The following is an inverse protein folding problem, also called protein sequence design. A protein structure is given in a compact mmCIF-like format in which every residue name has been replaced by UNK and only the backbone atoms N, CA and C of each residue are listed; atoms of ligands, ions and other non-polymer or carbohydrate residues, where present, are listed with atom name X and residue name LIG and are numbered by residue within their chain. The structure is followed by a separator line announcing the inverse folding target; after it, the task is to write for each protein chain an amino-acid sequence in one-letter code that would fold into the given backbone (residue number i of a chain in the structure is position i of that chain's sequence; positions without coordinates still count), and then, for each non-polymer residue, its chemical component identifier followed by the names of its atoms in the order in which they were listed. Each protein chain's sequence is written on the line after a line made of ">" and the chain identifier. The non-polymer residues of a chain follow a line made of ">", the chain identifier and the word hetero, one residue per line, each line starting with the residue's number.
data_IF_592799850822
#
_entry.id   IF_592799850822
#
_cell.length_a   1.000
_cell.length_b   1.000
_cell.length_c   1.000
_cell.angle_alpha   90.00
_cell.angle_beta   90.00
_cell.angle_gamma   90.00
#
_symmetry.space_group_name_H-M   'P 1'
#
loop_
_entity.id
_entity.type
_entity.pdbx_description
1 polymer ?
#
# COMPACT_ATOMS: atom_id res chain seq x y z
N UNK A 1 -5.09 -25.79 4.94
CA UNK A 1 -4.09 -25.31 5.63
C UNK A 1 -3.66 -25.30 7.59
N UNK A 2 -4.19 -25.33 8.30
CA UNK A 2 -4.14 -25.55 9.83
C UNK A 2 -3.22 -26.08 10.01
N UNK A 3 -3.48 -27.62 9.36
CA UNK A 3 -2.14 -28.81 9.53
C UNK A 3 -1.01 -28.51 8.79
N UNK A 4 -0.57 -27.46 7.93
CA UNK A 4 0.63 -27.03 7.82
C UNK A 4 0.69 -25.79 8.54
N UNK A 5 0.39 -25.13 8.70
CA UNK A 5 0.85 -24.11 10.19
C UNK A 5 1.31 -24.94 11.19
N UNK A 6 0.42 -26.09 11.62
CA UNK A 6 1.33 -26.75 12.83
C UNK A 6 2.73 -27.46 12.47
N UNK A 7 2.78 -28.29 11.50
CA UNK A 7 4.30 -28.38 11.06
C UNK A 7 5.23 -27.67 10.77
N UNK A 8 5.19 -26.49 10.40
CA UNK A 8 6.20 -25.31 10.26
C UNK A 8 6.17 -24.61 10.96
N UNK A 9 5.73 -24.49 12.80
CA UNK A 9 5.65 -23.76 13.86
C UNK A 9 7.38 -24.37 14.26
N UNK A 10 8.09 -25.37 14.16
CA UNK A 10 9.32 -25.45 14.57
C UNK A 10 9.99 -24.72 13.91
N UNK A 11 9.70 -24.34 12.58
CA UNK A 11 11.08 -23.89 11.53
C UNK A 11 10.58 -22.65 11.29
N UNK A 12 9.58 -22.15 11.85
CA UNK A 12 9.00 -20.83 11.94
C UNK A 12 9.45 -19.99 12.95
N UNK A 13 10.38 -18.75 12.66
CA UNK A 13 11.29 -17.93 13.73
C UNK A 13 9.72 -16.88 14.19
N UNK A 14 10.30 -16.88 15.92
CA UNK A 14 9.74 -16.39 17.00
C UNK A 14 8.88 -15.21 16.18
N UNK A 15 10.28 -14.47 15.70
CA UNK A 15 9.38 -13.09 14.96
C UNK A 15 8.53 -12.71 13.28
N UNK A 16 8.87 -13.76 13.23
CA UNK A 16 7.84 -14.00 11.82
C UNK A 16 6.56 -15.07 11.85
N UNK A 17 6.39 -15.70 13.32
CA UNK A 17 5.50 -15.89 13.66
C UNK A 17 4.85 -15.29 14.17
N UNK A 18 4.67 -14.27 14.75
CA UNK A 18 4.02 -13.01 15.59
C UNK A 18 3.73 -12.20 14.29
N UNK A 19 4.06 -12.32 13.40
CA UNK A 19 3.16 -11.72 12.22
C UNK A 19 2.37 -12.34 11.22
N UNK A 20 2.43 -13.52 11.40
CA UNK A 20 1.35 -14.44 10.55
C UNK A 20 -0.11 -14.40 11.27
N UNK A 21 -0.92 -14.19 10.70
CA UNK A 21 -2.42 -13.77 11.05
C UNK A 21 -3.18 -14.97 9.51
N UNK A 22 -4.46 -16.31 10.76
CA UNK A 22 -4.75 -17.12 9.71
C UNK A 22 -6.10 -16.30 9.71
N UNK A 23 -6.62 -16.04 9.01
CA UNK A 23 -8.20 -15.45 8.53
C UNK A 23 -9.07 -16.54 7.53
N UNK A 24 -10.57 -16.55 8.11
CA UNK A 24 -10.99 -17.52 7.87
C UNK A 24 -11.63 -16.85 6.45
N UNK A 25 -12.58 -16.02 5.90
CA UNK A 25 -12.92 -15.14 5.90
C UNK A 25 -12.37 -14.20 4.63
N UNK A 26 -12.87 -13.66 3.60
CA UNK A 26 -12.79 -12.58 2.90
C UNK A 26 -12.73 -11.33 3.12
N UNK A 27 -13.84 -10.95 4.13
CA UNK A 27 -14.05 -9.72 4.50
C UNK A 27 -12.86 -9.57 5.72
N UNK A 28 -12.42 -10.46 6.73
CA UNK A 28 -11.59 -9.81 7.69
C UNK A 28 -9.86 -9.87 6.87
N UNK A 29 -9.74 -10.73 5.77
CA UNK A 29 -8.80 -9.97 4.91
C UNK A 29 -8.60 -9.01 4.27
N UNK A 30 -9.54 -8.11 4.00
CA UNK A 30 -9.96 -7.15 3.43
C UNK A 30 -9.37 -5.82 4.28
N UNK A 31 -9.73 -6.11 5.62
CA UNK A 31 -9.52 -4.88 7.00
C UNK A 31 -8.02 -4.91 6.79
N UNK A 32 -6.73 -6.14 6.44
CA UNK A 32 -5.53 -5.73 6.36
C UNK A 32 -5.04 -5.91 5.10
N UNK A 33 -5.95 -5.89 3.97
CA UNK A 33 -5.20 -5.43 2.49
C UNK A 33 -6.45 -5.14 1.36
N UNK A 34 -6.16 -4.28 1.01
CA UNK A 34 -7.18 -4.14 -0.58
C UNK A 34 -6.98 -4.67 -1.54
N UNK A 35 -8.05 -5.57 -1.34
CA UNK A 35 -8.47 -6.45 -2.46
C UNK A 35 -9.01 -6.29 -3.53
N UNK A 36 -9.36 -5.30 -3.79
CA UNK A 36 -9.76 -4.37 -5.34
C UNK A 36 -8.26 -4.55 -6.00
N UNK A 37 -7.39 -4.60 -5.70
CA UNK A 37 -5.66 -3.98 -5.75
C UNK A 37 -5.17 -6.25 -6.15
N UNK A 38 -5.66 -6.68 -5.99
CA UNK A 38 -5.73 -8.42 -6.42
C UNK A 38 -6.71 -9.14 -6.37
N UNK A 39 -6.19 -9.56 -7.68
CA UNK A 39 -7.08 -10.77 -8.58
C UNK A 39 -7.09 -12.18 -7.72
N UNK A 40 -8.22 -11.96 -7.66
CA UNK A 40 -9.05 -13.53 -6.06
C UNK A 40 -9.34 -14.31 -7.23
N UNK A 41 -8.74 -15.53 -7.27
CA UNK A 41 -9.14 -16.85 -8.17
C UNK A 41 -10.29 -17.35 -7.23
N UNK A 42 -11.42 -17.51 -8.87
CA UNK A 42 -13.05 -17.62 -8.59
C UNK A 42 -13.28 -19.12 -7.54
N UNK A 43 -11.98 -19.89 -7.36
CA UNK A 43 -12.41 -20.86 -6.81
C UNK A 43 -12.27 -20.36 -4.62
N UNK A 44 -11.47 -19.22 -4.45
CA UNK A 44 -11.40 -18.87 -3.57
C UNK A 44 -12.89 -17.71 -2.79
N UNK A 45 -13.64 -17.37 -4.13
CA UNK A 45 -14.77 -16.45 -4.15
C UNK A 45 -15.89 -17.63 -4.07
N UNK A 46 -15.96 -18.73 -4.46
CA UNK A 46 -17.35 -19.75 -4.05
C UNK A 46 -16.82 -20.18 -2.96
N UNK A 47 -15.72 -20.57 -2.58
CA UNK A 47 -15.60 -21.00 -0.65
C UNK A 47 -15.77 -19.94 -0.05
N UNK A 48 -15.39 -19.05 -0.26
CA UNK A 48 -15.79 -18.28 0.84
C UNK A 48 -17.14 -17.87 0.86
N UNK A 49 -18.26 -17.89 -0.28
CA UNK A 49 -19.13 -17.76 -0.04
C UNK A 49 -20.20 -19.03 0.51
N UNK A 50 -19.69 -20.11 0.12
CA UNK A 50 -20.11 -21.47 0.36
C UNK A 50 -20.17 -21.70 2.51
N UNK A 51 -18.55 -20.42 2.90
CA UNK A 51 -18.64 -20.61 4.53
C UNK A 51 -19.56 -19.70 5.28
N UNK A 52 -19.91 -18.90 4.63
CA UNK A 52 -20.91 -17.76 4.90
C UNK A 52 -22.49 -18.28 4.96
N UNK A 53 -22.68 -19.19 3.82
CA UNK A 53 -24.49 -19.45 3.55
C UNK A 53 -24.16 -20.69 4.24
N UNK A 54 -23.34 -21.38 4.96
CA UNK A 54 -22.95 -22.29 6.14
C UNK A 54 -23.29 -21.69 7.47
N UNK A 55 -22.90 -20.85 7.54
CA UNK A 55 -23.42 -19.64 8.86
C UNK A 55 -24.76 -19.13 8.86
N UNK A 56 -24.79 -18.72 7.92
CA UNK A 56 -26.41 -18.48 7.84
C UNK A 56 -27.18 -19.72 7.67
N UNK A 57 -27.29 -20.81 7.48
CA UNK A 57 -28.10 -21.74 7.56
C UNK A 57 -27.85 -22.10 8.89
N UNK A 58 -27.19 -22.12 9.93
CA UNK A 58 -26.90 -22.50 11.74
C UNK A 58 -28.05 -21.59 12.70
N UNK A 59 -28.18 -20.38 12.03
CA UNK A 59 -29.81 -19.52 12.65
C UNK A 59 -30.69 -19.57 12.37
N UNK A 60 -31.83 -19.78 13.25
CA UNK A 60 -33.24 -20.13 13.14
C UNK A 60 -33.93 -19.00 13.19
N UNK A 61 -34.59 -18.37 12.16
CA UNK A 61 -35.52 -17.21 11.60
C UNK A 61 -36.29 -16.27 12.47
N UNK A 62 -35.63 -14.81 13.03
CA UNK A 62 -36.57 -14.09 13.54
C UNK A 62 -37.00 -13.06 12.22
N UNK A 63 -38.45 -12.82 11.61
CA UNK A 63 -38.49 -12.35 10.65
C UNK A 63 -38.75 -11.09 11.62
N UNK A 64 -38.44 -10.10 11.42
CA UNK A 64 -39.34 -8.80 11.64
C UNK A 64 -38.60 -7.90 10.36
N UNK A 65 -39.90 -7.53 9.63
CA UNK A 65 -39.67 -6.43 8.72
C UNK A 65 -39.62 -5.45 9.60
N UNK A 66 -38.64 -4.60 8.95
CA UNK A 66 -38.60 -3.05 9.26
C UNK A 66 -38.36 -1.91 8.00
N UNK A 67 -39.15 -1.02 7.55
CA UNK A 67 -39.32 -0.15 6.60
C UNK A 67 -37.90 0.30 6.08
N UNK A 68 -37.56 -0.04 4.75
CA UNK A 68 -36.74 1.14 4.34
C UNK A 68 -37.40 2.83 4.66
N UNK A 69 -36.29 3.50 5.03
CA UNK A 69 -35.82 4.54 5.26
C UNK A 69 -34.56 5.27 5.13
N UNK A 70 -34.49 6.18 3.78
CA UNK A 70 -32.88 6.34 2.90
C UNK A 70 -32.05 7.14 3.99
N UNK A 71 -31.57 6.55 4.85
CA UNK A 71 -30.34 7.19 5.32
C UNK A 71 -28.95 7.25 4.81
N UNK A 72 -28.33 8.33 4.22
CA UNK A 72 -27.15 8.57 3.50
C UNK A 72 -26.41 8.02 3.35
N UNK A 73 -26.01 7.77 1.76
CA UNK A 73 -24.47 7.47 1.10
C UNK A 73 -24.06 8.24 2.13
N UNK A 74 -22.93 7.50 3.09
CA UNK A 74 -21.50 8.68 3.82
C UNK A 74 -20.72 8.21 2.47
N UNK A 75 -20.49 9.28 1.80
CA UNK A 75 -19.55 9.72 0.79
C UNK A 75 -17.77 9.09 1.61
N UNK A 76 -17.53 8.01 1.27
CA UNK A 76 -15.72 7.79 1.48
C UNK A 76 -15.01 9.17 1.24
N UNK A 77 -14.81 10.17 1.70
CA UNK A 77 -14.01 10.79 1.53
C UNK A 77 -12.81 10.61 0.84
N UNK A 78 -13.00 10.18 -0.63
CA UNK A 78 -10.92 10.36 -0.62
C UNK A 78 -10.54 11.65 -0.05
N UNK A 79 -9.63 11.92 0.53
CA UNK A 79 -8.84 12.88 0.78
C UNK A 79 -8.77 13.72 -0.58
N UNK A 80 -8.81 14.62 -0.77
CA UNK A 80 -8.66 15.32 -2.15
C UNK A 80 -6.83 15.25 -2.44
N UNK A 81 -5.99 15.08 -3.44
CA UNK A 81 -4.78 15.24 -3.43
C UNK A 81 -4.45 16.56 -3.05
N UNK A 82 -3.45 16.83 -2.11
CA UNK A 82 -2.93 17.82 -1.72
C UNK A 82 -2.32 18.59 -3.16
N UNK A 83 -2.24 19.88 -3.10
CA UNK A 83 -1.30 20.45 -4.78
C UNK A 83 -0.15 20.16 -4.76
N UNK A 84 0.50 20.03 -3.65
CA UNK A 84 2.26 19.12 -3.45
C UNK A 84 2.12 17.83 -3.90
N UNK A 85 0.90 17.40 -3.76
CA UNK A 85 0.99 15.74 -3.70
C UNK A 85 1.91 15.08 -4.68
N UNK A 86 3.20 14.46 -4.46
CA UNK A 86 4.06 13.53 -5.73
C UNK A 86 3.56 12.22 -5.80
N UNK A 87 3.25 11.36 -4.51
CA UNK A 87 3.14 9.90 -4.24
C UNK A 87 1.62 9.75 -4.66
N UNK A 88 1.57 8.73 -5.04
CA UNK A 88 -0.12 8.11 -5.21
C UNK A 88 -0.84 8.89 -6.39
N UNK A 89 -0.39 9.84 -7.11
CA UNK A 89 -1.04 10.70 -8.32
C UNK A 89 -0.77 10.41 -9.27
N UNK A 90 -1.36 10.72 -10.19
CA UNK A 90 -1.24 10.84 -11.95
C UNK A 90 0.23 11.75 -12.47
N UNK A 91 1.08 11.52 -13.69
CA UNK A 91 2.09 12.05 -13.66
C UNK A 91 1.44 13.78 -14.57
N UNK A 92 0.13 13.50 -14.70
CA UNK A 92 -0.37 14.89 -15.23
C UNK A 92 -1.09 15.65 -14.02
N UNK A 93 -1.24 15.19 -13.03
CA UNK A 93 -1.64 16.10 -12.27
C UNK A 93 -0.57 16.62 -11.07
N UNK A 94 0.49 16.36 -10.82
CA UNK A 94 1.83 16.48 -11.40
C UNK A 94 2.38 17.86 -11.75
N UNK A 95 2.58 17.61 -13.31
CA UNK A 95 2.46 18.26 -14.21
C UNK A 95 1.80 19.66 -13.91
N UNK A 96 0.68 19.78 -13.70
CA UNK A 96 -0.50 20.74 -13.90
C UNK A 96 0.06 21.78 -12.76
N UNK A 97 0.24 20.78 -11.23
CA UNK A 97 0.26 21.35 -10.44
C UNK A 97 2.43 22.01 -9.90
N UNK A 98 2.96 21.41 -10.75
CA UNK A 98 4.35 21.88 -11.56
C UNK A 98 4.79 22.58 -12.24
N UNK A 99 4.35 24.00 -12.68
CA UNK A 99 4.58 24.74 -13.74
C UNK A 99 4.12 24.10 -15.32
N UNK A 100 3.71 23.06 -15.46
CA UNK A 100 3.90 22.09 -16.92
C UNK A 100 5.29 22.00 -16.62
N UNK A 101 6.27 21.30 -15.43
CA UNK A 101 7.29 20.77 -15.73
C UNK A 101 7.04 19.47 -15.87
N UNK A 102 7.72 18.42 -17.21
CA UNK A 102 7.76 16.97 -17.33
C UNK A 102 7.93 16.32 -16.22
N UNK A 103 8.92 16.82 -16.07
CA UNK A 103 9.87 15.64 -14.91
C UNK A 103 9.19 16.05 -13.34
N UNK A 104 8.51 15.09 -12.80
CA UNK A 104 8.34 15.42 -10.98
C UNK A 104 9.38 15.47 -10.37
N UNK A 105 9.52 17.18 -9.46
CA UNK A 105 10.28 17.03 -8.79
C UNK A 105 11.26 16.15 -8.18
N UNK A 106 10.35 15.21 -7.32
CA UNK A 106 11.18 14.24 -6.54
C UNK A 106 12.12 13.28 -7.43
N UNK A 107 11.67 13.36 -8.68
CA UNK A 107 12.35 12.54 -9.82
C UNK A 107 13.69 12.94 -9.88
N UNK A 108 13.64 14.25 -10.36
CA UNK A 108 14.47 15.07 -10.73
C UNK A 108 15.74 15.09 -9.50
N UNK A 109 15.10 15.45 -8.07
CA UNK A 109 16.11 15.58 -7.05
C UNK A 109 16.54 14.15 -6.22
N UNK A 110 16.07 13.10 -6.71
CA UNK A 110 16.15 11.63 -6.47
C UNK A 110 17.27 11.35 -7.06
N UNK A 111 17.19 11.54 -8.56
CA UNK A 111 18.35 11.83 -9.73
C UNK A 111 19.64 12.42 -9.58
N UNK A 112 19.12 13.64 -9.37
CA UNK A 112 19.83 14.36 -9.06
C UNK A 112 21.43 14.16 -7.80
N UNK A 113 20.95 13.76 -6.88
CA UNK A 113 21.20 12.93 -5.78
C UNK A 113 22.20 12.03 -5.97
N UNK A 114 21.52 11.19 -6.26
CA UNK A 114 22.45 9.76 -6.94
C UNK A 114 23.10 9.54 -8.62
N UNK A 115 23.14 10.48 -8.63
CA UNK A 115 24.06 10.94 -9.96
C UNK A 115 25.87 11.52 -9.02
N UNK A 116 25.55 11.85 -8.08
CA UNK A 116 26.92 12.05 -7.65
C UNK A 116 28.05 11.31 -7.41
N UNK A 117 29.20 11.08 -7.92
CA UNK A 117 30.09 10.48 -7.60
C UNK A 117 30.04 9.25 -6.58
N UNK A 118 30.05 9.87 -5.67
CA UNK A 118 29.94 9.02 -3.82
C UNK A 118 28.60 8.05 -3.91
N UNK A 119 27.70 8.24 -4.96
CA UNK A 119 26.31 7.40 -4.46
C UNK A 119 26.42 6.34 -5.50
N UNK A 120 26.85 7.07 -6.90
CA UNK A 120 27.69 5.64 -8.14
C UNK A 120 28.18 4.78 -7.32
N UNK A 121 29.56 5.09 -6.58
CA UNK A 121 30.30 4.05 -6.13
C UNK A 121 29.86 2.72 -4.80
N UNK A 122 28.61 3.71 -4.25
CA UNK A 122 27.64 3.14 -3.61
C UNK A 122 27.47 1.55 -3.85
N UNK A 123 27.78 0.52 -2.53
CA UNK A 123 27.81 -0.93 -2.86
C UNK A 123 26.01 -1.51 -3.19
N UNK A 124 25.34 -1.78 -3.90
CA UNK A 124 24.23 -2.32 -3.92
C UNK A 124 22.89 -1.51 -4.20
N UNK A 125 23.85 -0.40 -4.80
CA UNK A 125 22.77 0.82 -5.15
C UNK A 125 21.72 0.53 -5.95
N UNK A 126 20.18 0.69 -5.48
CA UNK A 126 18.52 0.23 -5.90
C UNK A 126 18.67 -1.54 -5.62
N UNK A 127 19.15 -1.79 -4.90
CA UNK A 127 19.41 -3.19 -4.15
C UNK A 127 18.82 -3.19 -2.82
N UNK A 128 19.74 -2.61 -2.27
CA UNK A 128 19.42 -2.58 -0.58
C UNK A 128 18.31 -1.59 0.08
N UNK A 129 18.07 -1.66 0.68
CA UNK A 129 16.27 -1.31 1.53
C UNK A 129 16.91 -0.46 2.35
N UNK A 130 15.76 0.48 2.52
CA UNK A 130 16.19 1.67 3.08
C UNK A 130 15.16 1.73 4.67
N UNK A 131 15.46 2.21 5.69
CA UNK A 131 14.57 2.37 7.14
C UNK A 131 12.98 3.03 6.17
N UNK A 132 11.58 1.59 6.24
CA UNK A 132 10.98 1.83 5.82
C UNK A 132 10.46 3.28 6.59
N UNK A 133 10.35 3.34 8.43
CA UNK A 133 9.38 4.87 8.76
C UNK A 133 10.59 6.06 8.36
N UNK A 134 11.27 5.88 7.97
CA UNK A 134 12.11 7.18 7.55
C UNK A 134 11.87 7.81 6.43
N UNK A 135 11.43 6.46 5.16
CA UNK A 135 11.08 6.68 3.90
C UNK A 135 9.63 7.02 3.90
N UNK A 136 8.84 6.52 4.72
CA UNK A 136 7.62 7.47 5.24
C UNK A 136 7.59 8.68 5.51
N UNK A 137 7.91 8.80 6.53
CA UNK A 137 8.02 10.28 6.78
C UNK A 137 8.78 11.07 5.64
N UNK A 138 9.48 10.71 5.01
CA UNK A 138 9.99 11.79 3.69
C UNK A 138 8.83 12.03 2.72
N UNK A 139 8.37 10.90 2.93
CA UNK A 139 6.62 10.72 1.71
C UNK A 139 5.88 11.96 2.14
N UNK A 140 5.43 12.01 3.47
CA UNK A 140 4.95 12.78 3.77
C UNK A 140 5.17 14.39 3.93
N UNK A 141 6.93 14.55 3.79
CA UNK A 141 7.26 15.51 4.09
C UNK A 141 6.74 16.09 2.53
N UNK A 142 7.81 15.19 1.54
CA UNK A 142 7.14 15.59 0.15
C UNK A 142 5.90 15.88 -0.38
N UNK A 143 5.11 15.00 -0.27
CA UNK A 143 3.94 15.36 -0.65
C UNK A 143 3.12 17.00 0.32
N UNK A 144 3.62 17.42 1.35
CA UNK A 144 3.43 18.29 1.83
C UNK A 144 4.07 19.62 1.20
N UNK A 145 5.19 19.40 0.25
CA UNK A 145 6.03 20.19 -0.40
C UNK A 145 7.23 20.70 0.13
N UNK A 146 7.88 20.14 0.95
CA UNK A 146 8.69 20.54 1.83
C UNK A 146 9.72 19.84 1.07
N UNK A 147 11.07 20.71 1.53
CA UNK A 147 11.97 20.20 0.86
C UNK A 147 12.98 18.94 1.33
N UNK A 148 13.88 17.97 0.23
CA UNK A 148 14.21 17.04 0.61
C UNK A 148 15.87 16.86 1.17
N UNK A 149 16.55 16.56 1.95
CA UNK A 149 17.43 16.45 2.33
C UNK A 149 17.61 14.96 2.70
N UNK A 150 18.23 14.05 1.47
CA UNK A 150 18.60 12.54 2.02
C UNK A 150 19.86 12.04 3.17
N UNK A 151 20.25 13.28 3.63
CA UNK A 151 21.65 13.51 4.77
C UNK A 151 22.35 12.20 4.66
N UNK A 152 22.69 12.37 2.99
CA UNK A 152 24.03 11.29 2.49
C UNK A 152 23.63 9.99 2.57
N UNK A 153 22.15 9.32 3.01
CA UNK A 153 21.57 7.84 2.69
C UNK A 153 21.03 8.10 1.06
N UNK A 154 22.29 7.31 0.31
CA UNK A 154 21.87 6.66 -0.97
C UNK A 154 20.94 5.69 -1.54
N UNK A 155 20.61 4.71 -0.44
CA UNK A 155 19.61 4.07 -0.19
C UNK A 155 18.02 4.37 -0.14
N UNK A 156 17.81 5.83 0.59
CA UNK A 156 16.45 6.23 0.66
C UNK A 156 16.33 7.23 -0.57
N UNK A 157 17.23 7.81 -1.19
CA UNK A 157 17.09 8.42 -2.40
C UNK A 157 16.03 7.35 -3.43
N UNK A 158 17.32 6.22 -3.38
CA UNK A 158 16.67 5.39 -4.60
C UNK A 158 15.43 4.32 -4.27
N UNK A 159 15.39 3.95 -3.05
CA UNK A 159 14.24 3.43 -2.56
C UNK A 159 12.77 4.55 -3.36
N UNK A 160 13.22 6.00 -2.28
CA UNK A 160 12.19 6.83 -2.74
C UNK A 160 11.82 7.27 -4.30
N UNK A 161 12.70 6.42 -5.07
CA UNK A 161 12.54 7.20 -6.71
C UNK A 161 11.70 5.95 -7.21
N UNK A 162 12.45 4.52 -6.49
CA UNK A 162 11.78 3.08 -6.79
C UNK A 162 9.95 3.28 -6.90
N UNK A 163 9.85 3.75 -5.31
CA UNK A 163 8.57 3.87 -4.88
C UNK A 163 7.50 5.15 -5.53
N UNK A 164 7.90 5.90 -5.89
CA UNK A 164 6.96 6.89 -6.58
C UNK A 164 6.76 6.44 -8.34
N UNK A 165 7.54 5.45 -8.54
CA UNK A 165 7.20 4.78 -9.93
C UNK A 165 6.35 3.35 -9.73
N UNK A 166 6.63 3.08 -8.64
CA UNK A 166 5.39 2.11 -8.18
C UNK A 166 4.21 2.28 -7.64
N UNK A 167 3.98 3.56 -7.18
CA UNK A 167 3.15 3.92 -6.79
C UNK A 167 2.23 5.07 -7.83
N UNK A 168 2.82 5.12 -9.14
CA UNK A 168 1.52 5.19 -10.39
C UNK A 168 0.18 5.03 -10.49
N UNK A 169 -0.62 5.74 -10.75
CA UNK A 169 -2.10 4.94 -11.34
C UNK A 169 -1.59 4.01 -12.33
N UNK A 170 -0.70 4.75 -13.67
CA UNK A 170 -0.38 3.46 -14.27
C UNK A 170 1.37 3.11 -14.55
N UNK A 171 1.55 2.08 -15.37
CA UNK A 171 3.10 1.73 -14.90
C UNK A 171 3.69 1.74 -16.44
#
# INVERSE_FOLDING_TARGET
>A
IRIVWQIFKAAISVKFGRKMMYVNYLHELREHLNLDQIRIPQPVLEHDERLLSKLKKGACPTAVSVQATPASLTEIEVPQPIATQQFGVSLQFIKDNNNGEVIPPIVRQCVDFLTSPDALETEGLFRRSANVTVVKDMQAKINSGQEVDFNGDVHIAAVLLKTFLRELEEP
#
